data_IF_976389808551
#
_entry.id   IF_976389808551
#
_cell.length_a   1.000
_cell.length_b   1.000
_cell.length_c   1.000
_cell.angle_alpha   90.00
_cell.angle_beta   90.00
_cell.angle_gamma   90.00
#
_symmetry.space_group_name_H-M   'P 1'
#
loop_
_entity.id
_entity.type
_entity.pdbx_description
1 polymer ?
#
# COMPACT_ATOMS: atom_id res chain seq x y z
N UNK A 1 0.62 -6.35 -29.99
CA UNK A 1 2.01 -5.23 -30.41
C UNK A 1 2.73 -5.19 -30.39
N UNK A 2 3.69 -5.01 -30.69
CA UNK A 2 5.34 -5.36 -30.33
C UNK A 2 5.42 -3.70 -29.91
N UNK A 3 5.57 -3.59 -28.55
CA UNK A 3 5.92 -2.59 -27.51
C UNK A 3 7.55 -2.62 -28.06
N UNK A 4 7.67 -1.80 -28.88
CA UNK A 4 9.46 -0.77 -29.18
C UNK A 4 10.02 -0.08 -28.07
N UNK A 5 10.15 -0.85 -27.25
CA UNK A 5 10.79 0.02 -25.98
C UNK A 5 12.09 0.63 -26.35
N UNK A 6 13.03 0.65 -27.39
CA UNK A 6 14.29 2.17 -27.74
C UNK A 6 12.99 3.12 -28.22
N UNK A 7 11.76 3.34 -28.67
CA UNK A 7 11.33 4.27 -28.87
C UNK A 7 10.49 5.05 -27.66
N UNK A 8 10.42 4.17 -26.51
CA UNK A 8 10.02 4.76 -25.06
C UNK A 8 11.06 5.39 -24.45
N UNK A 9 12.29 4.97 -24.45
CA UNK A 9 13.51 5.38 -24.00
C UNK A 9 14.16 6.46 -24.27
N UNK A 10 14.06 6.44 -25.88
CA UNK A 10 14.25 7.87 -26.75
C UNK A 10 13.56 8.78 -26.36
N UNK A 11 12.10 8.90 -26.04
CA UNK A 11 11.16 9.59 -25.30
C UNK A 11 11.78 10.40 -23.74
N UNK A 12 11.88 9.35 -23.14
CA UNK A 12 12.48 9.75 -21.54
C UNK A 12 13.59 10.18 -21.58
N UNK A 13 14.41 9.75 -22.85
CA UNK A 13 15.68 10.53 -22.69
C UNK A 13 16.05 11.69 -23.58
N UNK A 14 15.25 12.42 -24.23
CA UNK A 14 14.99 13.52 -24.70
C UNK A 14 13.98 14.52 -24.07
N UNK A 15 13.12 14.28 -23.10
CA UNK A 15 12.04 15.01 -21.86
C UNK A 15 13.23 15.08 -21.22
N UNK A 16 13.74 14.11 -20.44
CA UNK A 16 15.23 14.68 -19.27
C UNK A 16 16.12 15.51 -20.06
N UNK A 17 16.38 15.96 -21.49
CA UNK A 17 17.27 16.79 -21.97
C UNK A 17 16.48 18.16 -22.05
N UNK A 18 15.53 17.92 -22.21
CA UNK A 18 14.71 19.55 -22.55
C UNK A 18 14.00 19.99 -21.12
N UNK A 19 14.58 19.41 -19.98
CA UNK A 19 14.28 20.25 -19.00
C UNK A 19 15.60 21.04 -18.39
N UNK A 20 16.60 20.29 -19.36
CA UNK A 20 18.14 21.34 -19.04
C UNK A 20 17.75 22.42 -19.52
N UNK A 21 17.32 22.96 -20.55
CA UNK A 21 16.71 24.17 -21.19
C UNK A 21 15.87 24.55 -20.26
N UNK A 22 15.11 24.41 -19.12
CA UNK A 22 14.76 24.84 -18.46
C UNK A 22 15.21 25.17 -17.31
N UNK A 23 16.63 24.99 -17.05
CA UNK A 23 17.50 25.20 -16.21
C UNK A 23 17.86 26.73 -15.57
N UNK A 24 17.69 27.87 -16.48
CA UNK A 24 17.65 29.30 -16.29
C UNK A 24 16.19 29.93 -16.28
N UNK A 25 15.53 29.10 -16.53
CA UNK A 25 14.20 29.99 -16.07
C UNK A 25 14.19 29.12 -14.15
N UNK A 26 14.45 28.44 -14.18
CA UNK A 26 14.35 28.10 -12.95
C UNK A 26 15.47 28.77 -11.45
N UNK A 27 16.46 29.27 -12.34
CA UNK A 27 17.64 30.17 -11.58
C UNK A 27 17.14 31.38 -11.24
N UNK A 28 16.32 32.10 -12.60
CA UNK A 28 15.12 33.14 -12.68
C UNK A 28 14.25 33.58 -11.28
N UNK A 29 13.61 31.82 -11.17
CA UNK A 29 12.03 32.03 -10.37
C UNK A 29 12.88 31.68 -8.79
N UNK A 30 13.81 31.08 -8.94
CA UNK A 30 14.81 31.39 -7.29
C UNK A 30 15.13 32.50 -7.08
N UNK A 31 15.63 33.32 -7.86
CA UNK A 31 15.99 34.59 -7.25
C UNK A 31 15.17 35.84 -7.07
N UNK A 32 13.77 35.64 -8.09
CA UNK A 32 12.39 36.32 -7.62
C UNK A 32 11.72 35.86 -5.84
N UNK A 33 12.20 34.43 -5.53
CA UNK A 33 11.45 34.24 -4.38
C UNK A 33 12.24 34.83 -3.45
N UNK A 34 13.70 34.83 -3.60
CA UNK A 34 14.39 35.08 -2.94
C UNK A 34 14.36 36.96 -2.41
N UNK A 35 14.10 37.31 -3.55
CA UNK A 35 13.34 39.02 -3.43
C UNK A 35 12.21 39.30 -2.77
N UNK A 36 11.54 38.06 -3.23
CA UNK A 36 10.03 38.20 -2.35
C UNK A 36 10.29 38.31 -0.39
N UNK A 37 11.40 37.24 -0.09
CA UNK A 37 11.45 36.83 1.14
C UNK A 37 12.00 37.59 2.14
N UNK A 38 13.09 38.66 1.28
CA UNK A 38 13.21 39.98 1.75
C UNK A 38 12.33 40.86 1.82
N UNK A 39 11.42 40.84 1.78
CA UNK A 39 10.18 41.78 2.01
C UNK A 39 9.60 41.62 3.52
N UNK A 40 9.51 42.25 4.28
CA UNK A 40 9.57 42.26 5.83
C UNK A 40 8.09 41.83 6.32
N UNK A 41 6.53 42.75 4.91
CA UNK A 41 5.48 42.29 5.17
C UNK A 41 4.84 41.62 4.45
N UNK A 42 5.49 40.14 4.46
CA UNK A 42 4.35 38.75 4.20
C UNK A 42 4.25 38.29 5.44
N UNK A 43 3.11 37.81 5.49
CA UNK A 43 2.46 37.20 6.25
C UNK A 43 3.43 35.18 6.50
N UNK A 44 3.48 34.91 7.74
CA UNK A 44 4.37 34.16 8.20
C UNK A 44 3.91 32.85 7.25
N UNK A 45 2.54 32.63 7.10
CA UNK A 45 2.07 31.21 6.24
C UNK A 45 2.64 31.28 4.39
N UNK A 46 3.03 32.42 3.92
CA UNK A 46 3.30 32.37 2.64
C UNK A 46 4.75 32.47 2.77
N UNK A 47 5.60 33.30 3.54
CA UNK A 47 6.66 32.92 3.73
C UNK A 47 7.02 31.37 3.89
N UNK A 48 6.58 30.60 4.86
CA UNK A 48 6.60 29.05 4.75
C UNK A 48 6.76 28.60 3.40
N UNK A 49 5.17 28.79 2.85
CA UNK A 49 5.12 28.37 1.58
C UNK A 49 6.16 28.44 0.74
N UNK A 50 6.64 30.28 0.69
CA UNK A 50 7.97 30.42 -0.33
C UNK A 50 9.11 29.86 0.25
N UNK A 51 9.29 29.25 1.30
CA UNK A 51 10.36 28.80 1.60
C UNK A 51 10.57 27.42 1.47
N UNK A 52 9.61 26.67 1.47
CA UNK A 52 9.36 25.41 0.75
C UNK A 52 9.38 25.44 -0.64
N UNK A 53 9.44 25.77 -1.69
CA UNK A 53 9.34 26.55 -3.03
C UNK A 53 10.10 26.46 -3.26
N UNK A 54 11.39 27.31 -2.53
CA UNK A 54 12.72 27.55 -2.80
C UNK A 54 13.75 26.49 -2.71
N UNK A 55 12.94 25.90 -1.75
CA UNK A 55 13.71 24.19 -1.45
C UNK A 55 13.85 23.38 -2.01
N UNK A 56 12.59 23.32 -3.02
CA UNK A 56 12.15 22.45 -4.12
C UNK A 56 13.28 22.68 -5.66
N UNK A 57 12.99 24.18 -5.77
CA UNK A 57 13.42 24.79 -6.36
C UNK A 57 14.94 24.57 -6.88
N UNK A 58 15.83 24.39 -5.25
CA UNK A 58 17.51 24.11 -5.34
C UNK A 58 17.72 22.83 -5.31
N UNK A 59 16.89 21.91 -5.29
CA UNK A 59 17.13 20.63 -5.26
C UNK A 59 16.71 20.30 -6.95
N UNK A 60 15.90 20.63 -7.33
CA UNK A 60 15.73 20.79 -8.87
C UNK A 60 17.09 21.02 -9.86
N UNK A 61 17.29 22.56 -9.36
CA UNK A 61 18.50 22.89 -10.24
C UNK A 61 19.72 22.26 -9.73
N UNK A 62 20.18 21.27 -8.71
CA UNK A 62 21.47 21.04 -8.54
C UNK A 62 20.83 19.67 -8.92
N UNK A 63 20.16 19.21 -9.04
CA UNK A 63 19.90 17.49 -9.80
C UNK A 63 20.01 18.07 -11.27
N UNK A 64 19.39 19.11 -11.91
CA UNK A 64 19.70 19.14 -12.99
C UNK A 64 21.27 19.91 -13.90
N UNK A 65 21.60 20.77 -12.70
CA UNK A 65 23.38 20.63 -13.08
C UNK A 65 24.35 19.68 -13.08
N UNK A 66 24.17 18.55 -12.22
CA UNK A 66 24.26 17.44 -11.60
C UNK A 66 24.22 16.79 -12.71
N UNK A 67 23.62 16.26 -13.98
CA UNK A 67 22.80 15.68 -14.38
C UNK A 67 22.52 14.31 -13.81
N UNK A 68 22.36 14.46 -12.32
CA UNK A 68 22.09 13.16 -11.09
C UNK A 68 20.73 12.15 -11.95
N UNK A 69 19.40 12.67 -12.10
CA UNK A 69 18.47 11.97 -12.68
C UNK A 69 18.31 11.18 -14.28
N UNK A 70 18.82 11.88 -15.07
CA UNK A 70 19.51 11.62 -15.87
C UNK A 70 20.78 10.56 -16.46
N UNK A 71 21.52 10.86 -15.40
CA UNK A 71 22.78 9.67 -14.78
C UNK A 71 22.49 8.49 -14.82
N UNK A 72 21.55 8.40 -13.27
CA UNK A 72 20.98 7.29 -12.96
C UNK A 72 19.64 6.53 -13.59
N UNK A 73 18.90 7.22 -14.89
CA UNK A 73 18.25 6.21 -15.45
C UNK A 73 19.05 5.76 -17.02
N UNK A 74 20.11 6.30 -17.19
CA UNK A 74 20.80 5.68 -18.21
C UNK A 74 21.69 4.44 -17.30
N UNK A 75 22.05 4.55 -16.73
CA UNK A 75 22.99 2.97 -15.67
C UNK A 75 21.98 2.39 -15.35
N UNK A 76 20.45 3.12 -15.25
CA UNK A 76 19.35 1.52 -14.92
C UNK A 76 19.00 1.16 -16.34
N UNK A 77 18.78 1.81 -17.43
CA UNK A 77 18.63 1.28 -18.52
C UNK A 77 18.94 0.56 -19.46
N UNK A 78 20.40 1.28 -19.93
CA UNK A 78 21.64 0.73 -20.38
C UNK A 78 21.74 -0.51 -20.29
N UNK A 79 21.94 -1.40 -18.83
CA UNK A 79 21.88 -2.88 -18.86
C UNK A 79 20.53 -4.02 -20.05
N UNK A 80 19.82 -3.19 -19.93
CA UNK A 80 17.90 -4.03 -20.20
C UNK A 80 18.23 -3.29 -21.57
N UNK A 81 18.12 -2.42 -22.38
CA UNK A 81 18.26 -1.94 -23.80
C UNK A 81 19.26 -2.83 -24.81
N UNK A 82 20.44 -2.92 -23.85
CA UNK A 82 21.80 -3.67 -24.45
C UNK A 82 21.32 -5.15 -24.60
N UNK A 83 20.18 -5.67 -23.43
CA UNK A 83 20.04 -7.20 -23.77
C UNK A 83 19.23 -7.18 -25.31
N UNK A 84 18.24 -6.33 -24.87
CA UNK A 84 16.88 -6.10 -25.75
C UNK A 84 17.40 -5.95 -27.55
N UNK A 85 18.40 -5.13 -27.45
CA UNK A 85 19.46 -5.08 -28.98
C UNK A 85 19.97 -5.93 -29.44
N UNK A 86 20.67 -7.05 -28.42
CA UNK A 86 21.39 -8.76 -28.55
C UNK A 86 20.02 -9.38 -28.88
N UNK A 87 19.00 -9.40 -28.17
CA UNK A 87 17.84 -10.15 -28.98
C UNK A 87 17.26 -10.33 -30.25
N UNK A 88 17.14 -8.36 -30.65
CA UNK A 88 16.82 -8.49 -31.79
C UNK A 88 17.85 -8.60 -33.04
N UNK A 89 19.42 -8.67 -33.18
CA UNK A 89 20.33 -9.03 -33.67
C UNK A 89 19.80 -10.88 -33.88
N UNK A 90 19.70 -11.54 -33.14
CA UNK A 90 19.67 -13.04 -33.50
C UNK A 90 18.71 -13.13 -34.50
N UNK A 91 18.94 -14.11 -35.45
CA UNK A 91 17.98 -14.26 -36.65
C UNK A 91 17.39 -15.43 -36.03
N UNK A 92 15.86 -14.76 -36.19
CA UNK A 92 14.59 -15.90 -36.26
C UNK A 92 14.53 -16.95 -37.26
N UNK A 93 14.85 -18.38 -36.89
CA UNK A 93 14.88 -19.45 -37.39
C UNK A 93 13.10 -19.71 -38.23
N UNK A 94 12.60 -19.22 -39.38
CA UNK A 94 11.31 -19.35 -39.74
C UNK A 94 11.16 -20.54 -40.55
N UNK A 95 10.03 -21.58 -40.24
CA UNK A 95 9.94 -22.70 -40.78
C UNK A 95 9.12 -22.36 -41.96
N UNK A 96 9.49 -22.57 -42.88
CA UNK A 96 9.21 -22.40 -44.13
C UNK A 96 7.73 -22.51 -44.93
N UNK A 97 7.40 -23.79 -44.14
CA UNK A 97 6.04 -24.43 -44.13
C UNK A 97 5.10 -24.58 -43.45
N UNK A 98 5.01 -23.97 -41.86
CA UNK A 98 3.95 -24.12 -40.86
C UNK A 98 3.45 -22.29 -41.08
N UNK A 99 2.00 -22.22 -41.20
CA UNK A 99 1.34 -21.14 -41.39
C UNK A 99 0.81 -20.96 -39.22
N UNK A 100 2.04 -21.39 -38.17
CA UNK A 100 2.09 -21.14 -36.97
C UNK A 100 2.94 -19.81 -36.82
N UNK A 101 2.38 -18.89 -36.02
CA UNK A 101 3.07 -17.95 -35.69
C UNK A 101 4.36 -17.54 -35.13
N UNK A 102 5.24 -17.32 -35.14
CA UNK A 102 6.82 -17.54 -34.22
C UNK A 102 6.00 -17.83 -32.91
N UNK A 103 6.89 -18.37 -32.20
CA UNK A 103 7.21 -18.83 -30.76
C UNK A 103 6.47 -17.41 -29.64
N UNK A 104 6.17 -16.91 -28.64
CA UNK A 104 6.15 -16.13 -27.68
C UNK A 104 7.81 -16.30 -27.40
N UNK A 105 8.96 -15.28 -27.66
CA UNK A 105 10.03 -15.30 -26.61
C UNK A 105 9.63 -14.54 -25.12
N UNK A 106 9.79 -15.54 -24.49
CA UNK A 106 9.40 -15.27 -22.85
C UNK A 106 10.48 -14.19 -22.47
N UNK A 107 11.87 -14.76 -22.55
CA UNK A 107 13.28 -13.51 -22.83
C UNK A 107 12.85 -11.95 -23.06
N UNK A 108 12.02 -11.97 -24.29
CA UNK A 108 11.85 -10.78 -24.59
C UNK A 108 10.90 -9.81 -24.06
N UNK A 109 10.00 -10.67 -22.98
CA UNK A 109 8.44 -10.11 -22.26
C UNK A 109 9.31 -10.00 -21.05
N UNK A 110 9.85 -10.35 -20.76
CA UNK A 110 10.69 -10.31 -19.22
C UNK A 110 11.68 -8.90 -19.33
N UNK A 111 12.27 -8.68 -20.29
CA UNK A 111 13.34 -7.66 -20.21
C UNK A 111 11.84 -6.21 -20.93
N UNK A 112 10.52 -6.51 -21.41
CA UNK A 112 9.96 -5.30 -21.57
C UNK A 112 9.37 -5.05 -20.35
N UNK A 113 8.96 -6.02 -19.56
CA UNK A 113 8.87 -5.96 -18.14
C UNK A 113 9.48 -5.06 -17.06
N UNK A 114 10.87 -5.74 -17.34
CA UNK A 114 11.81 -5.02 -16.17
C UNK A 114 11.76 -3.79 -16.79
N UNK A 115 12.21 -3.16 -18.13
CA UNK A 115 11.89 -1.85 -18.72
C UNK A 115 10.80 -0.80 -18.24
N UNK A 116 9.88 -1.65 -18.44
CA UNK A 116 8.63 -0.54 -17.86
C UNK A 116 8.28 -0.34 -16.87
N UNK A 117 9.21 -1.09 -15.62
CA UNK A 117 9.08 -0.67 -14.22
C UNK A 117 9.84 0.34 -13.78
N UNK A 118 11.36 0.37 -14.83
CA UNK A 118 12.17 1.06 -14.33
C UNK A 118 11.63 2.86 -15.04
N UNK A 119 11.30 2.51 -16.49
CA UNK A 119 10.65 3.91 -17.03
C UNK A 119 9.15 4.78 -16.18
N UNK A 120 8.40 3.79 -15.93
CA UNK A 120 7.31 4.72 -14.87
C UNK A 120 7.72 5.00 -14.01
N UNK A 121 9.26 5.01 -13.02
CA UNK A 121 9.61 6.11 -12.14
C UNK A 121 10.12 7.17 -12.40
N UNK A 122 10.71 7.25 -14.21
CA UNK A 122 10.82 8.54 -14.90
C UNK A 122 9.67 9.04 -15.72
N UNK A 123 8.95 8.41 -15.92
CA UNK A 123 7.62 9.05 -16.93
C UNK A 123 6.79 10.16 -16.40
N UNK A 124 6.51 9.92 -15.02
CA UNK A 124 6.04 11.47 -14.38
C UNK A 124 6.57 12.73 -14.49
N UNK A 125 7.51 12.90 -15.88
CA UNK A 125 8.04 14.05 -16.39
C UNK A 125 7.08 14.42 -17.04
N UNK A 126 6.77 13.38 -17.84
CA UNK A 126 5.40 14.10 -18.94
C UNK A 126 3.86 13.24 -18.49
N UNK A 127 3.52 14.08 -17.37
CA UNK A 127 1.96 14.73 -17.53
C UNK A 127 1.79 15.78 -18.04
N UNK A 128 2.35 16.52 -19.29
CA UNK A 128 1.11 17.24 -19.86
C UNK A 128 0.19 17.37 -19.37
N UNK A 129 -0.39 18.12 -18.49
CA UNK A 129 -1.11 18.09 -18.11
C UNK A 129 -2.10 18.46 -19.71
N UNK A 130 -2.89 17.76 -20.45
CA UNK A 130 -3.94 17.94 -21.63
C UNK A 130 -4.89 19.05 -20.84
N UNK A 131 -4.48 19.95 -21.67
CA UNK A 131 -5.23 21.26 -21.02
C UNK A 131 -6.49 21.14 -20.69
N UNK A 132 -7.17 21.59 -19.37
CA UNK A 132 -8.30 22.11 -19.06
C UNK A 132 -8.37 23.16 -18.88
N UNK A 133 -8.80 24.12 -19.67
CA UNK A 133 -9.19 25.44 -19.81
C UNK A 133 -9.37 26.23 -18.57
N UNK A 134 -8.31 27.30 -18.85
CA UNK A 134 -8.78 28.48 -17.92
C UNK A 134 -7.76 28.68 -16.62
N UNK A 135 -6.21 28.63 -16.65
CA UNK A 135 -5.12 29.15 -15.64
C UNK A 135 -5.46 30.51 -15.83
N UNK A 136 -5.79 31.35 -15.02
CA UNK A 136 -5.20 32.69 -15.54
C UNK A 136 -3.76 33.26 -15.18
N UNK A 137 -3.26 33.74 -16.65
CA UNK A 137 -1.54 33.98 -16.72
C UNK A 137 -1.88 35.03 -16.16
N UNK A 138 -2.70 36.21 -15.41
CA UNK A 138 -2.67 37.41 -15.10
C UNK A 138 -2.84 37.39 -13.60
N UNK A 139 -2.06 38.01 -12.91
CA UNK A 139 -2.35 38.26 -11.49
C UNK A 139 -3.83 39.50 -11.61
N UNK A 140 -4.70 39.05 -10.62
CA UNK A 140 -5.96 40.19 -10.80
C UNK A 140 -5.07 41.51 -9.80
N UNK A 141 -3.94 41.43 -9.00
CA UNK A 141 -3.66 42.49 -8.74
C UNK A 141 -3.00 43.79 -9.60
N UNK A 142 -2.03 43.59 -9.74
CA UNK A 142 -0.56 43.86 -10.34
C UNK A 142 -0.63 43.45 -11.53
N UNK A 143 -1.44 42.97 -12.42
CA UNK A 143 -1.79 42.66 -14.13
C UNK A 143 -0.30 41.88 -14.32
N UNK A 144 0.50 41.32 -13.37
CA UNK A 144 1.90 40.50 -14.00
C UNK A 144 1.34 39.10 -14.06
N UNK A 145 2.48 38.76 -15.19
CA UNK A 145 2.37 37.35 -15.71
C UNK A 145 3.19 36.28 -14.43
N UNK A 146 3.85 37.01 -13.89
CA UNK A 146 4.72 35.99 -13.62
C UNK A 146 4.31 35.46 -11.83
N UNK A 147 3.60 34.21 -12.19
CA UNK A 147 2.77 33.65 -11.68
C UNK A 147 3.34 32.24 -11.29
N UNK A 148 3.65 31.96 -9.35
CA UNK A 148 4.04 30.43 -9.28
C UNK A 148 2.72 29.63 -8.36
N UNK A 149 2.62 28.68 -9.18
CA UNK A 149 1.90 27.43 -8.54
C UNK A 149 2.44 26.42 -7.33
N UNK A 150 1.88 26.82 -5.78
CA UNK A 150 2.21 26.24 -4.68
C UNK A 150 0.53 25.77 -4.34
N UNK A 151 0.89 24.53 -3.60
CA UNK A 151 -0.38 23.78 -3.24
C UNK A 151 -1.84 24.69 -3.25
N UNK A 152 -1.91 24.28 -4.57
CA UNK A 152 -3.75 24.97 -5.21
C UNK A 152 -3.80 26.32 -5.10
N UNK A 153 -2.89 26.89 -4.73
CA UNK A 153 -2.61 28.51 -4.75
C UNK A 153 -1.70 29.32 -6.42
N UNK A 154 -2.00 30.05 -6.62
CA UNK A 154 -1.28 30.52 -7.72
C UNK A 154 -0.52 32.13 -6.63
N UNK A 155 0.56 32.55 -6.64
CA UNK A 155 1.29 32.98 -5.77
C UNK A 155 1.97 34.25 -6.66
N UNK A 156 1.53 35.55 -7.17
CA UNK A 156 2.28 36.70 -8.22
C UNK A 156 3.34 37.11 -7.44
N UNK A 157 4.65 36.79 -8.51
CA UNK A 157 6.08 36.73 -8.14
C UNK A 157 6.03 38.59 -7.81
N UNK A 158 5.03 39.34 -8.26
CA UNK A 158 5.42 40.57 -8.78
C UNK A 158 4.92 41.70 -7.55
N UNK A 159 4.35 41.03 -6.64
CA UNK A 159 3.23 42.29 -5.87
C UNK A 159 2.74 40.59 -4.84
N UNK A 160 3.35 39.27 -4.63
CA UNK A 160 2.55 38.67 -3.52
C UNK A 160 1.50 38.35 -3.47
N UNK A 161 0.66 38.22 -4.19
CA UNK A 161 -0.95 38.44 -4.14
C UNK A 161 -0.90 36.90 -4.31
N UNK A 162 -2.12 36.25 -3.14
CA UNK A 162 -2.53 34.80 -3.26
C UNK A 162 -3.70 34.12 -4.33
N UNK A 163 -3.89 33.72 -5.10
CA UNK A 163 -5.26 33.46 -6.18
C UNK A 163 -5.16 32.24 -5.07
N UNK A 164 -6.61 31.71 -5.25
CA UNK A 164 -7.14 30.15 -4.97
C UNK A 164 -7.04 29.79 -6.41
N UNK A 165 -6.75 28.77 -7.27
CA UNK A 165 -7.38 27.96 -8.10
C UNK A 165 -8.50 27.23 -7.91
N UNK A 166 -9.70 27.40 -8.22
CA UNK A 166 -10.55 27.32 -7.75
C UNK A 166 -10.68 25.25 -7.69
N UNK A 167 -10.97 24.80 -6.91
CA UNK A 167 -10.99 23.37 -6.62
C UNK A 167 -11.74 22.50 -7.87
N UNK A 168 -11.23 21.80 -8.25
CA UNK A 168 -11.88 20.36 -9.27
C UNK A 168 -12.35 20.09 -7.86
N UNK A 169 -13.39 19.81 -8.28
CA UNK A 169 -13.97 18.57 -7.20
C UNK A 169 -12.90 16.92 -7.31
N UNK A 170 -12.25 16.67 -5.89
CA UNK A 170 -11.69 15.87 -5.85
C UNK A 170 -12.75 14.30 -6.80
N UNK A 171 -12.19 14.20 -7.93
CA UNK A 171 -12.32 13.30 -8.38
C UNK A 171 -12.09 11.91 -7.09
N UNK A 172 -13.24 10.76 -7.22
CA UNK A 172 -13.25 9.97 -6.41
C UNK A 172 -11.92 9.09 -6.13
N UNK A 173 -11.29 8.93 -7.11
CA UNK A 173 -9.48 8.45 -7.29
C UNK A 173 -8.38 9.18 -6.30
N UNK A 174 -8.89 10.58 -6.61
CA UNK A 174 -7.51 11.35 -5.85
C UNK A 174 -8.17 11.72 -4.57
N UNK A 175 -9.26 11.99 -4.17
CA UNK A 175 -9.24 11.47 -2.47
C UNK A 175 -8.34 10.64 -1.70
N UNK A 176 -8.38 9.40 -2.37
CA UNK A 176 -7.50 8.43 -2.19
C UNK A 176 -5.67 8.87 -2.50
N UNK A 177 -5.40 10.00 -2.72
CA UNK A 177 -4.31 10.24 -2.85
C UNK A 177 -3.76 11.18 -2.33
N UNK A 178 -5.09 12.14 -1.27
CA UNK A 178 -5.03 13.17 -0.24
C UNK A 178 -4.73 12.81 0.81
N UNK A 179 -5.51 11.54 1.15
CA UNK A 179 -6.18 10.97 2.51
C UNK A 179 -5.53 9.72 2.05
N UNK A 180 -4.26 9.18 2.12
CA UNK A 180 -3.68 8.61 2.10
C UNK A 180 -3.56 8.13 4.02
N UNK A 181 -3.50 8.59 4.72
CA UNK A 181 -3.64 8.25 6.36
C UNK A 181 -5.52 8.53 6.62
N UNK A 182 -6.21 8.25 6.27
CA UNK A 182 -7.63 8.23 6.34
C UNK A 182 -8.28 7.08 5.48
N UNK A 183 -7.61 6.77 4.48
CA UNK A 183 -7.06 5.27 3.86
C UNK A 183 -7.12 3.83 4.60
N UNK A 184 -5.71 4.35 5.04
CA UNK A 184 -4.97 3.28 5.69
C UNK A 184 -5.62 3.17 7.17
N UNK A 185 -5.76 3.86 8.03
CA UNK A 185 -7.13 4.04 9.13
C UNK A 185 -8.21 3.18 8.72
N UNK A 186 -8.83 3.42 7.49
CA UNK A 186 -10.11 3.05 7.58
C UNK A 186 -10.00 1.28 6.67
N UNK A 187 -8.91 1.19 6.18
CA UNK A 187 -8.30 -0.12 5.63
C UNK A 187 -7.74 -1.01 6.81
N UNK A 188 -7.34 -0.73 8.19
CA UNK A 188 -6.77 -1.28 9.29
C UNK A 188 -8.03 -1.87 9.76
N UNK A 189 -9.30 -0.88 10.40
CA UNK A 189 -10.03 -0.69 10.69
C UNK A 189 -10.99 -1.68 10.29
N UNK A 190 -11.72 -2.18 8.84
CA UNK A 190 -12.25 -3.07 8.16
C UNK A 190 -11.80 -4.14 8.51
N UNK A 191 -10.13 -4.41 8.30
CA UNK A 191 -9.44 -5.81 8.62
C UNK A 191 -9.50 -6.66 9.93
N UNK A 192 -9.49 -5.24 11.30
CA UNK A 192 -10.21 -5.71 12.38
C UNK A 192 -11.65 -6.35 12.51
N UNK A 193 -12.09 -5.35 11.97
CA UNK A 193 -13.89 -5.94 11.77
C UNK A 193 -13.92 -7.65 11.47
N UNK A 194 -12.86 -7.20 10.35
CA UNK A 194 -12.73 -8.98 9.30
C UNK A 194 -12.51 -9.78 10.37
N UNK A 195 -11.12 -9.51 11.12
CA UNK A 195 -10.95 -10.52 11.72
C UNK A 195 -11.96 -10.85 12.82
N UNK A 196 -12.76 -10.07 13.73
CA UNK A 196 -13.99 -10.30 14.77
C UNK A 196 -14.90 -10.86 13.83
N UNK A 197 -15.31 -10.82 12.61
CA UNK A 197 -16.28 -12.00 12.04
C UNK A 197 -15.77 -13.21 11.70
N UNK A 198 -14.40 -13.14 11.51
CA UNK A 198 -13.86 -14.68 11.19
C UNK A 198 -14.01 -15.34 12.93
N UNK A 199 -13.67 -15.04 13.72
CA UNK A 199 -13.32 -15.37 15.04
C UNK A 199 -14.81 -15.80 15.31
N UNK A 200 -15.85 -15.18 15.19
CA UNK A 200 -17.13 -15.43 15.46
C UNK A 200 -18.12 -16.53 14.39
N UNK A 201 -17.44 -17.15 13.39
CA UNK A 201 -17.66 -17.34 12.09
C UNK A 201 -19.03 -17.13 11.85
N UNK A 202 -19.35 -15.35 11.64
CA UNK A 202 -19.94 -14.74 11.13
C UNK A 202 -19.50 -13.92 9.69
N UNK A 203 -18.61 -14.69 8.63
CA UNK A 203 -17.92 -13.91 7.78
C UNK A 203 -18.89 -14.63 6.40
N UNK A 204 -18.79 -13.73 5.64
CA UNK A 204 -19.39 -13.97 4.33
C UNK A 204 -18.50 -14.46 3.31
N UNK A 205 -18.26 -15.59 3.48
CA UNK A 205 -17.35 -16.35 2.46
C UNK A 205 -18.07 -17.75 1.78
N UNK A 206 -17.98 -18.15 0.18
CA UNK A 206 -17.99 -19.06 0.16
C UNK A 206 -16.87 -19.96 0.04
N UNK A 207 -17.29 -21.18 0.16
CA UNK A 207 -16.02 -22.07 0.73
C UNK A 207 -16.16 -22.91 -0.59
N UNK A 208 -15.43 -23.59 -1.47
CA UNK A 208 -16.03 -24.49 -2.51
C UNK A 208 -16.18 -25.78 -1.59
N UNK A 209 -16.94 -26.49 -2.15
CA UNK A 209 -17.50 -27.89 -1.57
C UNK A 209 -16.22 -29.16 -1.35
N UNK A 210 -15.33 -29.02 -2.50
CA UNK A 210 -14.19 -29.37 -2.70
C UNK A 210 -13.15 -29.99 -1.59
N UNK A 211 -13.34 -28.64 -0.51
CA UNK A 211 -12.51 -28.20 0.49
C UNK A 211 -12.88 -28.86 1.57
N UNK A 212 -14.61 -29.06 1.85
CA UNK A 212 -14.90 -30.20 2.85
C UNK A 212 -15.25 -31.37 2.84
N UNK A 213 -15.13 -32.04 1.10
CA UNK A 213 -15.40 -33.31 1.02
C UNK A 213 -13.64 -33.67 0.98
N UNK A 214 -12.68 -33.06 1.14
CA UNK A 214 -11.10 -33.08 1.16
C UNK A 214 -10.92 -33.24 2.25
N UNK A 215 -11.37 -32.36 3.27
CA UNK A 215 -11.02 -32.68 4.04
C UNK A 215 -11.70 -33.84 5.45
N UNK A 216 -13.17 -33.89 4.97
CA UNK A 216 -13.69 -35.58 5.12
C UNK A 216 -12.75 -36.64 5.02
N UNK A 217 -12.47 -36.83 3.30
CA UNK A 217 -11.76 -37.68 3.74
C UNK A 217 -10.68 -38.22 4.60
N UNK A 218 -9.80 -37.04 4.58
CA UNK A 218 -9.04 -36.93 5.32
C UNK A 218 -9.21 -37.62 6.99
N UNK A 219 -10.21 -36.97 7.80
CA UNK A 219 -10.86 -37.32 8.62
C UNK A 219 -11.11 -38.48 9.00
N UNK A 220 -11.32 -39.67 7.94
CA UNK A 220 -11.98 -40.81 7.16
C UNK A 220 -10.36 -41.63 7.75
N UNK A 221 -9.52 -41.22 6.89
CA UNK A 221 -8.25 -41.79 6.79
C UNK A 221 -7.21 -41.87 8.24
N UNK A 222 -7.85 -41.01 9.01
CA UNK A 222 -6.81 -40.77 10.22
C UNK A 222 -8.09 -41.20 11.44
N UNK A 223 -9.13 -41.78 10.82
CA UNK A 223 -9.95 -42.62 11.89
C UNK A 223 -10.79 -41.66 13.03
N UNK A 224 -10.84 -40.10 12.51
CA UNK A 224 -11.45 -39.70 13.43
C UNK A 224 -13.06 -39.07 13.28
N UNK A 225 -13.64 -39.62 12.47
CA UNK A 225 -15.20 -39.83 11.99
C UNK A 225 -15.56 -41.05 12.80
N UNK A 226 -16.64 -40.91 13.23
CA UNK A 226 -17.24 -41.87 14.27
C UNK A 226 -18.29 -41.89 13.61
N UNK A 227 -19.29 -43.47 13.04
CA UNK A 227 -20.35 -43.99 12.75
C UNK A 227 -20.24 -43.89 11.26
N UNK A 228 -21.14 -44.04 10.69
CA UNK A 228 -21.71 -43.84 9.19
C UNK A 228 -22.50 -42.74 8.76
N UNK A 229 -22.40 -42.65 7.78
CA UNK A 229 -23.01 -41.31 6.98
C UNK A 229 -24.58 -41.26 7.74
N UNK A 230 -25.18 -41.51 8.02
CA UNK A 230 -26.08 -41.61 8.47
C UNK A 230 -26.60 -41.12 9.95
N UNK A 231 -25.36 -40.81 10.84
CA UNK A 231 -24.81 -40.30 12.16
C UNK A 231 -25.19 -39.04 12.46
N UNK A 232 -25.42 -38.33 13.00
CA UNK A 232 -25.74 -36.74 13.09
C UNK A 232 -24.28 -36.73 12.86
N UNK A 233 -24.61 -34.77 12.52
CA UNK A 233 -23.15 -34.35 12.30
C UNK A 233 -22.39 -34.30 13.83
N UNK A 234 -23.02 -33.70 14.78
CA UNK A 234 -22.30 -33.55 16.25
C UNK A 234 -21.47 -35.00 16.70
N UNK A 235 -22.43 -36.00 16.61
CA UNK A 235 -21.59 -37.16 16.49
C UNK A 235 -20.69 -37.58 15.70
N UNK A 236 -20.41 -37.92 14.64
CA UNK A 236 -19.53 -38.18 13.53
C UNK A 236 -18.53 -37.44 13.60
N UNK A 237 -18.67 -35.74 13.80
CA UNK A 237 -17.63 -35.23 13.94
C UNK A 237 -17.10 -34.83 15.13
N UNK A 238 -17.42 -35.68 16.77
CA UNK A 238 -17.00 -35.19 17.56
C UNK A 238 -15.57 -35.06 18.05
N UNK A 239 -14.57 -36.24 17.88
CA UNK A 239 -13.23 -36.17 17.76
C UNK A 239 -12.72 -34.78 17.16
N UNK A 240 -13.64 -34.38 16.23
CA UNK A 240 -12.69 -33.56 15.18
C UNK A 240 -12.29 -32.38 16.21
N UNK A 241 -10.98 -31.83 15.88
CA UNK A 241 -10.63 -30.65 16.14
C UNK A 241 -10.40 -29.25 15.68
N UNK A 242 -10.61 -27.92 15.80
CA UNK A 242 -9.79 -27.43 15.18
C UNK A 242 -8.31 -26.96 15.00
N UNK A 243 -7.47 -27.74 15.64
CA UNK A 243 -6.01 -28.19 15.03
C UNK A 243 -6.09 -29.23 14.02
N UNK A 244 -7.04 -30.01 14.06
CA UNK A 244 -6.99 -31.29 12.69
C UNK A 244 -7.70 -30.72 11.81
N UNK A 245 -8.31 -29.44 11.17
CA UNK A 245 -8.80 -29.03 10.17
C UNK A 245 -7.72 -27.79 9.57
N UNK A 246 -6.90 -27.62 10.80
CA UNK A 246 -5.64 -27.05 10.37
C UNK A 246 -4.74 -27.50 9.32
N UNK A 247 -4.55 -28.32 10.47
CA UNK A 247 -3.82 -29.43 9.92
C UNK A 247 -3.93 -30.06 8.50
N UNK A 248 -4.71 -30.45 7.92
CA UNK A 248 -5.63 -31.35 6.97
C UNK A 248 -5.54 -29.51 5.87
N UNK A 249 -5.98 -28.76 6.18
CA UNK A 249 -6.09 -27.83 5.34
C UNK A 249 -4.34 -27.37 4.82
N UNK A 250 -3.89 -27.74 5.61
CA UNK A 250 -2.19 -27.26 4.99
C UNK A 250 -1.42 -28.53 4.23
N UNK A 251 -1.98 -29.56 4.63
CA UNK A 251 -1.21 -30.92 3.94
C UNK A 251 -1.84 -31.24 2.67
N UNK A 252 -3.35 -30.47 2.54
CA UNK A 252 -4.30 -30.29 1.10
C UNK A 252 -3.56 -28.96 0.42
N UNK A 253 -2.88 -28.14 0.97
CA UNK A 253 -2.83 -26.99 0.35
C UNK A 253 -3.67 -25.94 -0.35
N UNK A 254 -4.69 -25.66 0.79
CA UNK A 254 -5.88 -25.11 0.86
C UNK A 254 -5.59 -23.41 1.66
N UNK A 255 -3.80 -22.56 1.58
CA UNK A 255 -3.93 -21.56 1.89
C UNK A 255 -4.66 -20.31 2.16
N UNK A 256 -5.98 -20.64 1.41
CA UNK A 256 -6.48 -19.29 1.47
C UNK A 256 -7.63 -19.53 2.03
N UNK A 257 -7.63 -20.52 3.10
CA UNK A 257 -8.73 -21.15 3.61
C UNK A 257 -8.19 -21.09 5.47
N UNK A 258 -7.06 -20.91 5.52
CA UNK A 258 -6.38 -20.45 6.78
C UNK A 258 -7.41 -19.63 7.49
N UNK A 259 -7.76 -18.34 6.88
CA UNK A 259 -8.11 -17.86 8.10
C UNK A 259 -9.95 -18.35 7.89
N UNK A 260 -10.47 -19.23 7.61
CA UNK A 260 -11.66 -19.58 7.28
C UNK A 260 -12.04 -20.91 8.51
N UNK A 261 -10.94 -20.96 9.17
CA UNK A 261 -10.78 -22.54 10.14
C UNK A 261 -11.80 -22.44 11.14
N UNK A 262 -12.70 -21.38 11.89
CA UNK A 262 -13.67 -21.74 12.68
C UNK A 262 -14.48 -21.70 11.88
N UNK A 263 -15.03 -20.76 10.69
CA UNK A 263 -16.20 -21.27 10.13
C UNK A 263 -16.11 -22.69 9.23
N UNK A 264 -15.36 -23.39 8.51
CA UNK A 264 -15.03 -24.78 8.44
C UNK A 264 -15.25 -25.20 9.12
N UNK A 265 -14.74 -25.43 10.27
CA UNK A 265 -15.07 -26.35 11.78
C UNK A 265 -16.46 -26.26 12.27
N UNK A 266 -17.18 -24.80 12.35
CA UNK A 266 -18.68 -24.94 12.77
C UNK A 266 -19.30 -25.05 11.88
N UNK A 267 -19.18 -25.35 10.30
CA UNK A 267 -19.92 -26.39 9.40
C UNK A 267 -19.77 -27.57 9.06
N UNK A 268 -18.45 -27.99 9.68
CA UNK A 268 -18.70 -29.83 9.61
C UNK A 268 -18.93 -30.22 10.76
N UNK A 269 -18.55 -29.39 11.85
CA UNK A 269 -19.06 -30.50 13.37
C UNK A 269 -20.54 -29.83 13.68
N UNK A 270 -20.93 -28.80 13.54
CA UNK A 270 -22.33 -28.29 14.06
C UNK A 270 -21.88 -27.33 15.22
N UNK A 271 -20.56 -27.36 15.64
CA UNK A 271 -20.29 -26.52 17.12
C UNK A 271 -20.68 -25.07 17.01
N UNK A 272 -20.89 -24.41 17.59
CA UNK A 272 -21.24 -22.74 17.96
C UNK A 272 -19.36 -22.68 18.10
N UNK A 273 -19.33 -21.41 17.16
CA UNK A 273 -18.30 -20.23 17.58
C UNK A 273 -18.15 -19.43 18.66
N UNK A 274 -17.65 -18.89 18.77
CA UNK A 274 -17.45 -17.75 19.73
C UNK A 274 -18.68 -16.67 19.74
N UNK A 275 -18.88 -16.38 20.39
CA UNK A 275 -20.01 -15.30 20.89
C UNK A 275 -19.29 -13.82 21.31
N UNK A 276 -19.26 -12.95 20.68
CA UNK A 276 -18.30 -11.93 21.09
C UNK A 276 -19.24 -10.20 20.86
N UNK A 277 -21.03 -10.22 20.14
CA UNK A 277 -21.19 -9.68 20.23
C UNK A 277 -21.69 -8.47 20.98
N UNK A 278 -21.67 -8.76 22.34
CA UNK A 278 -21.37 -7.75 23.05
C UNK A 278 -20.62 -6.82 23.61
N UNK A 279 -19.06 -7.46 23.14
CA UNK A 279 -17.83 -6.40 22.50
C UNK A 279 -17.46 -5.99 21.88
N UNK A 280 -17.90 -6.29 20.73
CA UNK A 280 -18.11 -5.69 19.47
C UNK A 280 -17.77 -4.18 18.81
N UNK A 281 -19.01 -3.43 19.99
CA UNK A 281 -18.36 -1.94 19.60
C UNK A 281 -17.20 -1.37 20.55
N UNK A 282 -17.53 -1.88 21.74
CA UNK A 282 -16.00 -1.72 22.70
C UNK A 282 -14.99 -2.01 22.34
N UNK A 283 -14.82 -3.00 21.29
CA UNK A 283 -13.36 -3.57 20.56
C UNK A 283 -13.42 -2.65 19.44
N UNK A 284 -14.36 -2.14 18.86
CA UNK A 284 -13.91 -0.91 17.67
C UNK A 284 -13.39 0.37 17.93
N UNK A 285 -14.08 0.58 19.50
CA UNK A 285 -13.21 1.83 19.75
C UNK A 285 -12.43 2.04 21.11
N UNK A 286 -12.03 0.62 21.17
CA UNK A 286 -11.21 0.36 22.06
C UNK A 286 -9.66 0.29 20.73
N UNK A 287 -10.23 -0.31 19.84
CA UNK A 287 -9.14 -0.35 18.57
C UNK A 287 -8.70 0.90 18.02
N UNK A 288 -9.70 1.80 17.97
CA UNK A 288 -9.27 2.93 16.99
C UNK A 288 -8.51 4.13 18.07
N UNK A 289 -9.10 4.01 19.03
CA UNK A 289 -8.15 4.57 20.32
C UNK A 289 -6.80 4.15 20.43
N UNK A 290 -6.49 3.04 20.22
CA UNK A 290 -4.94 2.70 20.35
C UNK A 290 -4.39 3.04 19.09
N UNK A 291 -4.93 2.55 18.01
CA UNK A 291 -4.14 3.20 16.58
C UNK A 291 -4.03 4.30 16.65
N UNK A 292 -5.16 5.24 16.89
CA UNK A 292 -4.54 6.93 16.78
C UNK A 292 -3.32 6.91 18.21
N UNK A 293 -3.45 6.73 19.03
CA UNK A 293 -2.12 6.68 19.75
C UNK A 293 -0.61 6.15 19.12
N UNK A 294 -0.74 4.78 18.44
CA UNK A 294 0.26 4.28 18.03
C UNK A 294 0.58 5.16 16.80
N UNK A 295 -0.44 5.69 15.92
CA UNK A 295 0.16 6.73 15.18
C UNK A 295 0.81 8.04 15.40
N UNK A 296 0.78 8.79 16.79
CA UNK A 296 0.87 9.77 17.51
C UNK A 296 2.28 9.49 18.09
N UNK A 297 2.24 8.70 18.61
CA UNK A 297 4.02 8.15 19.24
C UNK A 297 4.85 7.93 18.47
N UNK A 298 4.79 6.83 17.40
CA UNK A 298 5.52 6.02 16.50
C UNK A 298 6.11 6.53 15.37
N UNK A 299 4.93 7.04 14.55
CA UNK A 299 4.66 7.57 13.15
C UNK A 299 4.89 9.21 13.40
N UNK A 300 4.70 9.99 13.86
CA UNK A 300 5.29 11.25 13.97
C UNK A 300 6.37 11.62 14.67
N UNK A 301 6.99 10.83 15.49
CA UNK A 301 7.98 10.91 16.44
C UNK A 301 9.07 9.81 15.63
N UNK A 302 8.98 9.42 14.25
CA UNK A 302 10.05 8.65 13.81
C UNK A 302 10.89 7.67 14.56
N UNK A 303 10.30 7.02 15.24
CA UNK A 303 10.89 6.40 16.32
C UNK A 303 11.07 4.62 15.68
N UNK A 304 10.14 4.55 15.15
CA UNK A 304 10.09 2.95 14.36
C UNK A 304 10.31 3.24 12.32
N UNK A 305 11.27 2.88 12.24
CA UNK A 305 11.79 2.54 10.95
C UNK A 305 10.65 1.82 10.29
N UNK A 306 9.95 0.92 10.20
CA UNK A 306 9.05 0.12 9.82
C UNK A 306 7.42 1.00 9.50
N UNK A 307 7.26 0.88 7.94
CA UNK A 307 6.18 1.16 7.43
C UNK A 307 4.45 0.41 7.67
N UNK A 308 5.25 -0.90 7.82
CA UNK A 308 3.62 -2.24 8.26
C UNK A 308 3.24 -1.49 10.02
N UNK A 309 1.99 -2.05 9.92
CA UNK A 309 1.05 -1.61 11.05
C UNK A 309 1.59 -3.20 11.52
N UNK A 310 1.31 -3.47 13.16
CA UNK A 310 1.34 -4.25 13.63
C UNK A 310 0.17 -5.22 13.16
N UNK A 311 0.63 -6.94 13.85
CA UNK A 311 -0.63 -8.03 13.36
C UNK A 311 -1.84 -7.59 14.16
N UNK A 312 -2.89 -8.29 13.27
CA UNK A 312 -4.37 -7.15 13.68
C UNK A 312 -4.52 -8.11 14.19
N UNK A 313 -4.26 -9.69 14.67
CA UNK A 313 -4.65 -10.68 15.13
C UNK A 313 -4.02 -10.61 16.20
N UNK A 314 -2.50 -10.59 16.76
CA UNK A 314 -2.01 -9.96 17.97
C UNK A 314 -3.18 -8.46 18.93
N UNK A 315 -3.09 -7.46 17.52
CA UNK A 315 -3.67 -6.72 18.47
C UNK A 315 -5.16 -6.99 19.48
N UNK A 316 -5.91 -7.91 18.32
CA UNK A 316 -7.44 -8.13 18.70
C UNK A 316 -7.19 -9.35 19.87
N UNK A 317 -6.33 -10.09 20.23
CA UNK A 317 -6.09 -10.64 21.18
C UNK A 317 -6.07 -9.67 22.13
N UNK A 318 -5.12 -8.84 22.24
CA UNK A 318 -4.88 -8.26 23.35
C UNK A 318 -5.76 -6.78 23.54
N UNK A 319 -6.49 -6.94 22.91
CA UNK A 319 -8.00 -5.72 23.42
C UNK A 319 -9.17 -6.94 23.72
N UNK A 320 -9.29 -8.35 23.19
CA UNK A 320 -9.90 -9.44 24.10
C UNK A 320 -9.66 -9.48 25.81
N UNK A 321 -8.65 -9.91 25.79
CA UNK A 321 -7.92 -9.43 27.24
C UNK A 321 -8.22 -8.55 28.20
N UNK A 322 -7.71 -7.32 27.79
CA UNK A 322 -8.14 -6.16 28.16
C UNK A 322 -10.13 -5.99 28.43
N UNK A 323 -10.95 -6.60 27.58
CA UNK A 323 -12.53 -6.71 27.87
C UNK A 323 -12.25 -8.35 28.83
N UNK A 324 -11.24 -8.63 29.37
CA UNK A 324 -11.60 -9.77 30.09
C UNK A 324 -12.09 -11.22 29.60
N UNK A 325 -12.05 -11.02 28.18
CA UNK A 325 -12.46 -12.35 27.23
C UNK A 325 -11.69 -13.67 26.96
N UNK A 326 -11.74 -14.46 27.83
CA UNK A 326 -10.49 -15.29 27.80
C UNK A 326 -10.72 -16.43 26.34
N UNK A 327 -9.50 -16.31 25.61
CA UNK A 327 -9.75 -17.22 24.71
C UNK A 327 -8.19 -17.91 24.55
N UNK A 328 -8.07 -18.97 23.60
CA UNK A 328 -6.78 -19.93 24.13
C UNK A 328 -6.12 -18.97 22.51
N UNK A 329 -4.97 -19.04 23.06
CA UNK A 329 -3.69 -18.28 22.07
C UNK A 329 -4.02 -19.45 20.88
N UNK A 330 -3.98 -20.26 20.60
CA UNK A 330 -4.12 -21.34 19.76
C UNK A 330 -5.25 -20.50 18.36
N UNK A 331 -6.19 -19.82 18.91
CA UNK A 331 -7.45 -19.22 18.05
C UNK A 331 -7.03 -18.30 17.27
N UNK A 332 -5.74 -17.92 16.88
CA UNK A 332 -5.20 -17.08 16.72
C UNK A 332 -3.54 -17.07 15.60
N UNK A 333 -3.82 -16.77 14.55
CA UNK A 333 -3.08 -16.74 13.64
C UNK A 333 -1.85 -15.64 13.62
N UNK A 334 -0.95 -15.90 14.57
CA UNK A 334 0.13 -14.64 15.16
C UNK A 334 1.75 -14.98 14.39
N UNK A 335 2.47 -14.02 14.83
CA UNK A 335 3.77 -14.52 13.55
C UNK A 335 4.57 -15.15 14.55
N UNK A 336 5.04 -15.97 13.34
CA UNK A 336 6.62 -16.72 13.36
C UNK A 336 7.93 -16.55 13.80
N UNK A 337 8.26 -15.42 13.84
CA UNK A 337 9.45 -15.05 14.46
C UNK A 337 9.67 -14.43 15.98
N UNK A 338 10.85 -14.73 16.70
CA UNK A 338 10.83 -14.42 17.84
C UNK A 338 10.40 -12.59 18.49
N UNK A 339 11.58 -12.36 17.04
CA UNK A 339 12.33 -10.91 17.42
C UNK A 339 10.82 -10.16 16.60
N UNK A 340 9.89 -10.42 16.10
CA UNK A 340 8.81 -9.34 16.14
C UNK A 340 7.78 -9.53 16.86
N UNK A 341 7.82 -10.68 17.64
CA UNK A 341 7.04 -10.87 18.65
C UNK A 341 7.29 -10.14 20.32
N UNK A 342 8.82 -10.21 20.38
CA UNK A 342 9.11 -9.12 21.76
C UNK A 342 8.68 -7.69 20.88
N UNK A 343 8.89 -7.39 19.92
CA UNK A 343 8.62 -6.12 19.68
C UNK A 343 7.54 -5.86 19.63
N UNK A 344 6.22 -7.02 19.37
CA UNK A 344 5.23 -6.05 19.40
C UNK A 344 4.52 -6.00 20.99
N UNK A 345 5.34 -6.89 21.92
CA UNK A 345 4.76 -6.72 23.23
C UNK A 345 5.65 -5.96 23.87
N UNK A 346 6.75 -5.75 23.45
CA UNK A 346 7.47 -3.63 23.73
C UNK A 346 6.20 -2.51 23.35
N UNK A 347 5.93 -2.66 22.17
CA UNK A 347 5.22 -1.73 21.89
C UNK A 347 4.20 -1.57 22.49
N UNK A 348 3.63 -2.69 22.59
CA UNK A 348 1.98 -2.58 23.22
C UNK A 348 2.21 -2.42 24.93
N UNK A 349 2.72 -2.76 25.63
CA UNK A 349 3.11 -2.35 26.65
C UNK A 349 3.58 -0.84 27.04
N UNK A 350 4.18 -0.42 25.97
CA UNK A 350 4.33 1.23 26.14
C UNK A 350 2.92 2.24 25.76
N UNK A 351 2.22 1.35 24.77
CA UNK A 351 0.26 1.92 24.49
C UNK A 351 -0.73 1.79 25.50
N UNK A 352 -0.72 0.26 26.03
CA UNK A 352 -1.28 0.26 27.18
C UNK A 352 -0.54 0.78 28.43
N UNK A 353 0.07 1.11 28.66
CA UNK A 353 0.73 2.11 29.53
C UNK A 353 0.34 3.59 30.13
N UNK A 354 0.50 4.01 28.99
CA UNK A 354 -0.45 5.00 28.34
C UNK A 354 -1.92 5.48 28.41
N UNK A 355 -2.28 4.27 28.19
CA UNK A 355 -4.05 4.37 27.97
C UNK A 355 -4.36 4.16 29.76
N UNK A 356 -3.48 3.46 30.99
CA UNK A 356 -3.78 3.39 31.68
C UNK A 356 -4.51 1.70 31.44
N UNK A 357 -4.26 0.51 30.30
CA UNK A 357 -4.72 -0.38 30.39
C UNK A 357 -3.55 -1.72 30.64
N UNK A 358 -3.83 -2.68 31.32
CA UNK A 358 -3.42 -3.39 31.43
C UNK A 358 -2.56 -4.62 30.72
N UNK A 359 -1.30 -5.16 30.05
CA UNK A 359 -0.64 -5.07 29.05
C UNK A 359 -0.54 -6.11 29.67
N UNK A 360 -0.81 -8.24 28.76
CA UNK A 360 -0.35 -9.07 29.65
C UNK A 360 0.33 -9.62 27.88
N UNK A 361 1.57 -10.42 28.55
CA UNK A 361 2.71 -10.45 27.57
C UNK A 361 1.79 -11.48 26.43
N UNK A 362 1.74 -11.98 25.14
CA UNK A 362 1.07 -12.96 24.42
C UNK A 362 2.02 -13.86 24.43
N UNK A 363 3.65 -13.49 24.52
CA UNK A 363 4.72 -14.24 24.42
C UNK A 363 5.72 -14.64 25.65
#
# INVERSE_FOLDING_TARGET
MDMDIISIDNKIQNGLKSEEDKLDKYKETLRDIDRLLQNNFLERCTRNKLLRSKNEYIIKIKDLEDNQTYNFYITETMPIIQRYKDILKKPVKMRFLSKKAPARNEEKESIIREFLGIAKKYTNIEQEEKGEEGVKEICDNCKGKNLVYSDNVLICLLCGYEFDVGNNPLSYKDISRTNILQKYTYERRSHFRDCINQFQGKQNCKIPPEVYTDLEEQFKKHNLLIGNEHTSKEERFSKVKKEHVMLFLRELKYDKQYENINFIYSQMTGAKCYDISHLEEQLMADFDTLVNLYIKKFKYEKKIARKSFMNINYVFYQLLNKNKYHCKKEEFNILKTIDRKTFHDDVFKELFEELGWNHIPFF
#
